data_IF_646335611129
#
_entry.id   IF_646335611129
#
_cell.length_a   1.000
_cell.length_b   1.000
_cell.length_c   1.000
_cell.angle_alpha   90.00
_cell.angle_beta   90.00
_cell.angle_gamma   90.00
#
_symmetry.space_group_name_H-M   'P 1'
#
loop_
_entity.id
_entity.type
_entity.pdbx_description
1 polymer ?
#
# COMPACT_ATOMS: atom_id res chain seq x y z
N UNK A 1 -5.92 -38.97 -70.22
CA UNK A 1 -5.05 -39.86 -69.63
C UNK A 1 -4.33 -39.05 -68.29
N UNK A 2 -4.73 -39.85 -67.30
CA UNK A 2 -4.17 -40.38 -66.06
C UNK A 2 -3.77 -38.96 -65.15
N UNK A 3 -4.39 -38.89 -64.22
CA UNK A 3 -5.01 -39.08 -63.16
C UNK A 3 -3.53 -39.29 -62.05
N UNK A 4 -2.78 -38.22 -61.32
CA UNK A 4 -2.35 -38.67 -60.37
C UNK A 4 -2.50 -37.96 -58.86
N UNK A 5 -3.26 -38.75 -58.11
CA UNK A 5 -4.03 -38.36 -56.86
C UNK A 5 -2.50 -38.14 -55.76
N UNK A 6 -2.54 -37.40 -54.62
CA UNK A 6 -1.20 -37.10 -53.61
C UNK A 6 -2.71 -36.91 -52.34
N UNK A 7 -2.15 -37.76 -51.69
CA UNK A 7 -3.59 -38.59 -50.20
C UNK A 7 -2.54 -37.61 -49.14
N UNK A 8 -3.33 -36.88 -48.58
CA UNK A 8 -2.41 -36.20 -47.34
C UNK A 8 -3.82 -36.66 -46.30
N UNK A 9 -2.99 -37.07 -45.55
CA UNK A 9 -3.72 -37.85 -44.01
C UNK A 9 -3.79 -36.96 -43.24
N UNK A 10 -5.53 -37.01 -43.07
CA UNK A 10 -6.00 -36.41 -41.78
C UNK A 10 -5.68 -36.92 -40.37
N UNK A 11 -4.64 -36.16 -39.88
CA UNK A 11 -4.54 -36.76 -38.41
C UNK A 11 -5.68 -35.46 -37.50
N UNK A 12 -6.14 -36.13 -36.48
CA UNK A 12 -7.29 -35.77 -35.86
C UNK A 12 -6.95 -35.36 -34.47
N UNK A 13 -6.32 -34.24 -34.24
CA UNK A 13 -5.82 -33.26 -32.75
C UNK A 13 -7.07 -32.58 -32.48
N UNK A 14 -7.63 -33.66 -31.36
CA UNK A 14 -8.59 -33.01 -30.36
C UNK A 14 -7.80 -32.02 -29.50
N UNK A 15 -8.53 -30.69 -30.00
CA UNK A 15 -8.45 -29.71 -29.41
C UNK A 15 -10.13 -30.01 -28.31
N UNK A 16 -9.63 -30.01 -27.19
CA UNK A 16 -10.46 -29.62 -25.91
C UNK A 16 -10.94 -28.39 -25.77
N UNK A 17 -12.02 -28.33 -25.76
CA UNK A 17 -13.11 -26.80 -25.75
C UNK A 17 -12.72 -26.61 -24.38
N UNK A 18 -11.79 -26.25 -24.10
CA UNK A 18 -11.45 -25.57 -22.50
C UNK A 18 -12.25 -24.10 -22.81
N UNK A 19 -13.63 -24.03 -22.22
CA UNK A 19 -14.47 -22.42 -22.10
C UNK A 19 -13.63 -21.29 -21.47
N UNK A 20 -13.33 -20.83 -21.90
CA UNK A 20 -12.57 -19.37 -21.51
C UNK A 20 -13.68 -18.69 -21.18
N UNK A 21 -14.17 -18.24 -19.63
CA UNK A 21 -15.03 -17.41 -19.35
C UNK A 21 -14.99 -15.80 -20.34
N UNK A 22 -15.36 -15.90 -21.48
CA UNK A 22 -15.90 -14.52 -21.94
C UNK A 22 -16.53 -13.64 -20.74
N UNK A 23 -16.41 -13.41 -20.06
CA UNK A 23 -16.67 -11.71 -19.25
C UNK A 23 -17.79 -11.27 -19.76
N UNK A 24 -18.88 -10.94 -19.42
CA UNK A 24 -19.98 -10.17 -19.72
C UNK A 24 -19.96 -8.87 -18.71
N UNK A 25 -19.72 -7.75 -18.95
CA UNK A 25 -20.60 -6.43 -18.71
C UNK A 25 -21.56 -6.56 -17.41
N UNK A 26 -21.56 -6.12 -16.19
CA UNK A 26 -22.72 -6.20 -15.43
C UNK A 26 -22.11 -6.52 -14.10
N UNK A 27 -21.89 -5.66 -12.87
CA UNK A 27 -21.83 -5.54 -11.57
C UNK A 27 -21.76 -7.12 -10.73
N UNK A 28 -20.43 -6.78 -10.57
CA UNK A 28 -20.46 -7.91 -9.36
C UNK A 28 -20.55 -7.20 -8.11
N UNK A 29 -22.02 -7.46 -7.71
CA UNK A 29 -22.41 -7.60 -6.54
C UNK A 29 -21.54 -8.42 -5.44
N UNK A 30 -21.01 -7.45 -4.12
CA UNK A 30 -20.04 -7.55 -3.24
C UNK A 30 -20.69 -9.30 -2.75
N UNK A 31 -20.01 -10.55 -3.25
CA UNK A 31 -19.88 -11.63 -2.15
C UNK A 31 -19.42 -11.62 -0.92
N UNK A 32 -20.47 -11.46 -0.33
CA UNK A 32 -19.93 -11.95 1.39
C UNK A 32 -19.45 -13.10 1.43
N UNK A 33 -18.05 -13.35 1.70
CA UNK A 33 -17.52 -14.62 2.20
C UNK A 33 -17.81 -14.59 3.74
N UNK A 34 -18.76 -15.58 4.15
CA UNK A 34 -19.61 -15.56 5.32
C UNK A 34 -18.90 -15.91 6.72
N UNK A 35 -17.79 -14.79 6.75
CA UNK A 35 -16.55 -14.76 7.50
C UNK A 35 -16.32 -12.66 7.91
N UNK A 36 -17.14 -12.49 7.33
CA UNK A 36 -16.81 -10.87 7.89
C UNK A 36 -15.65 -9.77 6.45
N UNK A 37 -15.30 -10.94 5.73
CA UNK A 37 -14.54 -10.36 4.53
C UNK A 37 -15.35 -10.04 3.27
N UNK A 38 -15.52 -8.40 2.60
CA UNK A 38 -16.42 -8.40 1.38
C UNK A 38 -15.82 -8.28 0.25
N UNK A 39 -15.37 -8.52 -0.91
CA UNK A 39 -15.21 -8.72 -2.43
C UNK A 39 -15.54 -7.02 -3.00
N UNK A 40 -14.96 -5.84 -3.25
CA UNK A 40 -15.54 -4.30 -3.66
C UNK A 40 -15.04 -4.60 -5.13
N UNK A 41 -14.27 -4.89 -5.69
CA UNK A 41 -13.28 -4.45 -6.99
C UNK A 41 -12.98 -4.95 -7.37
N UNK A 42 -13.24 -5.64 -8.91
CA UNK A 42 -13.00 -6.89 -9.63
C UNK A 42 -11.36 -7.13 -9.84
N UNK A 43 -11.12 -8.65 -10.23
CA UNK A 43 -9.80 -8.68 -10.19
C UNK A 43 -9.30 -9.07 -11.83
N UNK A 44 -8.44 -8.23 -11.96
CA UNK A 44 -7.78 -7.92 -13.21
C UNK A 44 -7.82 -6.59 -13.80
N UNK A 45 -7.90 -5.47 -13.17
CA UNK A 45 -7.96 -4.16 -13.31
C UNK A 45 -5.79 -4.26 -14.36
N UNK A 46 -6.18 -3.25 -15.34
CA UNK A 46 -5.21 -2.90 -15.78
C UNK A 46 -5.34 -1.25 -16.12
N UNK A 47 -4.30 -0.82 -16.02
CA UNK A 47 -3.04 -1.58 -15.20
C UNK A 47 -3.28 -2.82 -13.52
N UNK A 48 -2.72 -3.23 -13.07
CA UNK A 48 -2.67 -3.79 -12.17
C UNK A 48 -2.58 -2.47 -10.78
N UNK A 49 -3.36 -2.92 -9.60
CA UNK A 49 -3.44 -2.01 -8.26
C UNK A 49 -2.32 -2.68 -7.59
N UNK A 50 -1.47 -1.21 -7.62
CA UNK A 50 -0.35 -1.65 -6.71
C UNK A 50 -0.45 -0.84 -4.58
N UNK A 51 -1.31 -0.23 -4.76
CA UNK A 51 -1.52 0.47 -3.55
C UNK A 51 -2.61 0.45 -3.27
N UNK A 52 -3.47 0.48 -2.20
CA UNK A 52 -4.57 1.07 -2.00
C UNK A 52 -4.28 1.92 -0.65
N UNK A 53 -5.40 3.11 -0.21
CA UNK A 53 -5.20 4.09 1.18
C UNK A 53 -7.08 4.38 1.15
N UNK A 54 -7.01 4.40 2.22
CA UNK A 54 -8.16 4.87 3.64
C UNK A 54 -8.27 6.37 2.44
N UNK A 55 -9.28 7.07 2.58
CA UNK A 55 -9.59 8.42 3.07
C UNK A 55 -9.36 8.38 4.21
N UNK A 56 -8.73 9.45 4.79
CA UNK A 56 -8.77 10.01 6.16
C UNK A 56 -10.03 10.51 6.73
N UNK A 57 -10.80 10.96 5.54
CA UNK A 57 -11.68 11.71 6.41
C UNK A 57 -13.21 11.44 5.76
N UNK A 58 -13.22 10.05 4.96
CA UNK A 58 -14.47 9.52 4.39
C UNK A 58 -13.77 7.78 4.52
N UNK A 59 -15.26 7.08 5.45
CA UNK A 59 -15.21 5.84 5.17
C UNK A 59 -15.59 4.79 3.76
N UNK A 60 -16.00 5.85 2.73
CA UNK A 60 -16.36 4.86 1.83
C UNK A 60 -15.36 4.96 0.61
N UNK A 61 -14.26 5.66 0.54
CA UNK A 61 -13.33 6.13 -0.54
C UNK A 61 -12.04 5.15 -0.09
N UNK A 62 -11.80 4.83 -1.12
CA UNK A 62 -10.39 4.57 -1.20
C UNK A 62 -9.84 5.46 -2.30
N UNK A 63 -8.54 5.57 -2.23
CA UNK A 63 -7.28 5.81 -3.02
C UNK A 63 -6.73 4.85 -3.62
N UNK A 64 -6.48 4.58 -4.71
CA UNK A 64 -5.77 3.95 -5.65
C UNK A 64 -4.96 4.32 -6.78
N UNK A 65 -3.67 3.72 -6.66
CA UNK A 65 -2.35 3.82 -7.30
C UNK A 65 -2.31 2.28 -8.02
N UNK A 66 -2.78 2.29 -9.25
CA UNK A 66 -2.70 1.24 -10.29
C UNK A 66 -1.69 1.71 -11.61
N UNK A 67 -0.53 0.85 -11.30
CA UNK A 67 0.41 1.03 -12.20
C UNK A 67 0.70 -0.57 -13.44
N UNK A 68 1.58 -0.24 -14.41
CA UNK A 68 1.83 -1.54 -15.11
C UNK A 68 3.18 -1.52 -15.70
N UNK A 69 4.48 -2.05 -15.17
CA UNK A 69 5.75 -1.66 -15.88
C UNK A 69 6.00 -2.92 -17.11
N UNK A 70 6.52 -2.36 -17.71
CA UNK A 70 7.53 -0.67 -18.19
C UNK A 70 6.76 0.54 -19.22
N UNK A 71 5.76 0.41 -19.48
CA UNK A 71 5.19 0.89 -20.31
C UNK A 71 3.83 1.75 -20.43
N UNK A 72 2.92 1.21 -19.80
CA UNK A 72 1.47 1.83 -19.63
C UNK A 72 1.18 3.01 -18.53
N UNK A 73 0.65 3.59 -19.01
CA UNK A 73 0.12 4.70 -18.10
C UNK A 73 0.00 4.09 -16.73
N UNK A 74 0.21 4.71 -15.95
CA UNK A 74 -0.32 4.74 -13.91
C UNK A 74 -1.32 5.70 -14.22
N UNK A 75 -2.84 4.94 -13.23
CA UNK A 75 -3.79 5.52 -12.75
C UNK A 75 -3.88 5.82 -11.59
N UNK A 76 -4.18 6.97 -10.70
CA UNK A 76 -4.77 7.44 -9.42
C UNK A 76 -6.22 7.78 -9.59
N UNK A 77 -6.58 7.36 -8.87
CA UNK A 77 -8.25 7.29 -8.52
C UNK A 77 -8.71 7.16 -7.50
N UNK A 78 -9.72 8.11 -6.82
CA UNK A 78 -10.84 7.38 -5.69
C UNK A 78 -11.39 6.74 -5.92
N UNK A 79 -11.55 5.47 -5.77
CA UNK A 79 -12.91 4.43 -5.38
C UNK A 79 -13.67 4.67 -4.27
N UNK A 80 -14.85 5.05 -4.78
CA UNK A 80 -16.55 4.48 -3.76
C UNK A 80 -16.41 2.95 -3.38
N UNK A 81 -16.03 2.57 -2.35
CA UNK A 81 -16.74 1.14 -2.10
C UNK A 81 -18.03 0.50 -2.17
N UNK A 82 -18.95 1.88 -1.79
CA UNK A 82 -20.26 1.00 -2.13
C UNK A 82 -20.97 1.35 -3.30
N UNK A 83 -20.47 1.90 -4.11
CA UNK A 83 -21.14 2.01 -5.66
C UNK A 83 -20.46 1.97 -6.42
N UNK A 84 -19.17 1.21 -6.27
CA UNK A 84 -17.60 1.01 -7.10
C UNK A 84 -17.46 2.11 -8.58
N UNK A 85 -17.95 2.90 -8.13
CA UNK A 85 -17.60 4.17 -8.98
C UNK A 85 -16.30 4.86 -8.57
N UNK A 86 -15.43 5.08 -9.92
CA UNK A 86 -14.23 5.60 -10.13
C UNK A 86 -14.12 7.00 -10.27
N UNK A 87 -13.24 7.83 -9.29
CA UNK A 87 -13.24 9.01 -10.02
C UNK A 87 -11.61 9.29 -10.19
N UNK A 88 -11.33 9.13 -11.28
CA UNK A 88 -10.04 9.57 -11.48
C UNK A 88 -9.45 10.70 -11.60
N UNK A 89 -8.06 11.45 -10.88
CA UNK A 89 -7.64 12.21 -10.26
C UNK A 89 -6.53 13.06 -11.22
N UNK A 90 -5.72 12.31 -12.08
CA UNK A 90 -5.40 12.38 -13.09
C UNK A 90 -5.50 11.49 -14.29
N UNK A 91 -5.40 12.33 -15.30
CA UNK A 91 -6.23 11.38 -16.66
C UNK A 91 -4.96 10.62 -17.34
N UNK A 92 -4.61 9.03 -17.29
CA UNK A 92 -3.38 8.53 -17.82
C UNK A 92 -2.81 9.23 -18.68
N UNK A 93 -1.65 9.34 -18.37
CA UNK A 93 -0.64 9.99 -19.03
C UNK A 93 0.40 8.61 -19.18
N UNK A 94 0.20 8.95 -20.86
CA UNK A 94 1.51 8.49 -21.21
C UNK A 94 2.84 9.08 -21.31
N UNK A 95 3.72 7.65 -20.24
CA UNK A 95 5.14 8.42 -20.40
C UNK A 95 5.34 9.43 -18.68
N UNK A 96 4.49 9.07 -17.82
CA UNK A 96 4.92 9.12 -16.52
C UNK A 96 4.53 8.42 -15.80
N UNK A 97 5.60 8.03 -14.68
CA UNK A 97 5.76 6.76 -13.26
C UNK A 97 5.42 7.33 -12.32
N UNK A 98 3.93 7.12 -11.61
CA UNK A 98 3.82 7.08 -10.24
C UNK A 98 4.16 6.35 -9.59
N UNK A 99 4.90 6.61 -8.48
CA UNK A 99 6.09 5.49 -7.55
C UNK A 99 5.47 5.81 -6.56
N UNK A 100 4.89 6.60 -6.36
CA UNK A 100 3.89 6.38 -4.26
C UNK A 100 2.97 7.66 -4.63
N UNK A 101 2.21 7.10 -3.72
CA UNK A 101 0.75 8.00 -3.36
C UNK A 101 0.35 8.08 -2.10
N UNK A 102 -0.23 8.96 -1.18
CA UNK A 102 -0.10 9.39 0.36
C UNK A 102 -1.70 10.41 0.02
N UNK A 103 -2.75 9.55 1.40
CA UNK A 103 -3.57 11.09 1.63
C UNK A 103 -2.98 12.58 2.21
N UNK A 104 -2.86 13.69 2.01
CA UNK A 104 -2.86 14.45 3.22
C UNK A 104 -4.32 14.50 4.50
N UNK A 105 -3.89 14.86 5.59
CA UNK A 105 -5.00 14.82 6.77
C UNK A 105 -6.42 15.16 6.47
N UNK A 106 -6.37 16.25 5.95
CA UNK A 106 -7.53 16.73 5.43
C UNK A 106 -8.92 15.66 4.46
N UNK A 107 -8.34 14.92 4.05
CA UNK A 107 -8.64 14.01 2.85
C UNK A 107 -9.30 15.04 1.68
N UNK A 108 -8.68 16.11 1.26
CA UNK A 108 -9.27 16.68 0.06
C UNK A 108 -7.87 16.96 -0.67
N UNK A 109 -6.66 16.98 -0.20
CA UNK A 109 -5.52 16.84 -1.05
C UNK A 109 -4.70 14.98 -1.06
N UNK A 110 -3.83 15.12 -2.15
CA UNK A 110 -3.28 13.51 -2.10
C UNK A 110 -1.53 14.14 -2.06
N UNK A 111 -0.74 13.38 -2.09
CA UNK A 111 0.62 13.38 -1.85
C UNK A 111 0.69 12.96 -3.37
N UNK A 112 1.72 13.08 -4.33
CA UNK A 112 1.94 11.97 -5.17
C UNK A 112 3.67 11.89 -5.95
N UNK A 113 4.77 11.32 -5.60
CA UNK A 113 5.88 10.85 -5.94
C UNK A 113 5.93 10.67 -7.73
N UNK A 114 6.54 11.35 -8.25
CA UNK A 114 6.51 11.89 -9.80
C UNK A 114 8.27 11.62 -10.21
N UNK A 115 8.26 10.13 -11.19
CA UNK A 115 9.67 10.56 -11.65
C UNK A 115 9.28 10.54 -13.41
N UNK A 116 10.67 11.51 -13.71
CA UNK A 116 9.56 12.04 -14.96
C UNK A 116 10.82 10.91 -16.13
N UNK A 117 10.29 10.61 -16.97
CA UNK A 117 10.66 9.62 -17.89
C UNK A 117 12.24 10.12 -18.94
N UNK A 118 12.49 11.27 -18.82
CA UNK A 118 13.07 12.24 -19.77
C UNK A 118 14.65 12.18 -18.82
N UNK A 119 14.68 11.66 -17.48
CA UNK A 119 15.93 12.04 -16.46
C UNK A 119 15.81 11.02 -14.95
N UNK A 120 16.52 10.65 -15.05
CA UNK A 120 16.76 9.52 -13.95
C UNK A 120 16.94 10.02 -12.12
N UNK A 121 15.82 11.55 -12.15
CA UNK A 121 15.76 11.50 -10.70
C UNK A 121 13.92 12.19 -10.62
N UNK A 122 13.52 11.67 -9.26
CA UNK A 122 12.21 12.31 -9.28
C UNK A 122 12.31 13.55 -8.83
N UNK A 123 10.90 13.83 -9.14
CA UNK A 123 10.84 15.28 -10.11
C UNK A 123 10.74 16.01 -8.45
N UNK A 124 10.10 15.52 -7.10
CA UNK A 124 10.07 15.95 -5.79
C UNK A 124 8.16 15.43 -5.71
N UNK A 125 7.94 15.75 -4.51
CA UNK A 125 6.49 15.15 -3.80
C UNK A 125 5.49 16.24 -4.32
N UNK A 126 4.48 16.05 -5.16
CA UNK A 126 3.34 16.45 -5.53
C UNK A 126 2.18 16.63 -5.08
N UNK A 127 1.43 17.58 -4.39
CA UNK A 127 -0.23 17.87 -4.15
C UNK A 127 -0.92 18.29 -5.28
N UNK A 128 -2.04 16.94 -5.19
CA UNK A 128 -3.49 17.23 -5.93
C UNK A 128 -4.33 17.49 -5.41
N UNK A 129 -5.47 18.42 -5.62
CA UNK A 129 -6.43 18.55 -5.03
C UNK A 129 -7.80 17.74 -5.86
N UNK A 130 -8.53 16.88 -4.78
CA UNK A 130 -9.00 15.75 -4.75
C UNK A 130 -10.37 15.81 -5.85
N UNK A 131 -10.76 17.51 -5.52
CA UNK A 131 -12.11 18.36 -6.06
C UNK A 131 -11.59 19.16 -7.17
N UNK A 132 -11.13 20.10 -7.55
CA UNK A 132 -10.67 20.81 -8.55
C UNK A 132 -9.82 20.04 -9.40
N UNK A 133 -8.49 18.88 -9.13
CA UNK A 133 -7.28 18.43 -10.13
C UNK A 133 -6.15 19.43 -9.70
N UNK A 134 -6.49 20.63 -9.01
CA UNK A 134 -5.39 21.54 -9.04
C UNK A 134 -3.37 20.93 -8.53
N UNK A 135 -2.41 20.91 -9.32
CA UNK A 135 -1.34 20.37 -8.86
C UNK A 135 -0.36 21.66 -7.92
N UNK A 136 0.20 21.24 -7.22
CA UNK A 136 1.38 21.79 -6.92
C UNK A 136 2.44 21.57 -6.21
N UNK A 137 3.97 21.97 -6.25
CA UNK A 137 5.29 21.46 -6.18
C UNK A 137 5.03 21.54 -4.79
N UNK A 138 5.06 20.53 -3.84
CA UNK A 138 5.05 20.72 -2.13
C UNK A 138 6.34 20.09 -1.49
N UNK A 139 6.95 19.18 -1.66
CA UNK A 139 8.57 19.16 -1.37
C UNK A 139 9.08 18.05 -2.35
N UNK A 140 11.09 18.59 -1.94
CA UNK A 140 11.81 17.96 -2.83
C UNK A 140 11.86 16.88 -2.44
N UNK A 141 12.84 15.96 -3.70
CA UNK A 141 12.68 14.28 -3.43
C UNK A 141 12.89 13.62 -2.00
N UNK A 142 12.40 13.06 -1.76
CA UNK A 142 12.30 11.78 -0.94
C UNK A 142 11.77 10.74 -0.75
N UNK A 143 12.70 9.18 -0.49
CA UNK A 143 12.38 8.23 -0.96
C UNK A 143 10.98 7.77 -0.61
N UNK A 144 10.24 8.43 0.76
CA UNK A 144 8.83 8.16 1.22
C UNK A 144 8.78 8.95 2.16
N UNK A 145 7.55 9.31 2.31
CA UNK A 145 6.83 11.03 2.85
C UNK A 145 5.42 10.01 4.04
N UNK A 146 4.95 10.72 5.09
CA UNK A 146 3.72 10.47 5.44
C UNK A 146 3.50 11.20 6.41
N UNK A 147 2.11 12.06 6.50
CA UNK A 147 1.39 13.57 7.13
C UNK A 147 1.30 12.66 8.31
N UNK A 148 1.57 13.78 9.44
CA UNK A 148 1.34 13.79 11.08
C UNK A 148 -0.47 13.55 10.94
N UNK A 149 -1.10 12.89 11.90
CA UNK A 149 -2.63 12.95 11.85
C UNK A 149 -3.16 14.14 11.95
N UNK A 150 -2.59 15.50 12.53
CA UNK A 150 -2.54 16.37 12.97
C UNK A 150 -2.30 17.51 11.68
N UNK A 151 -1.94 17.38 10.62
CA UNK A 151 -1.42 18.21 9.45
C UNK A 151 -0.59 18.87 9.85
N UNK A 152 0.39 19.06 10.62
CA UNK A 152 0.98 20.20 11.21
C UNK A 152 2.77 19.57 10.52
N UNK A 153 2.61 18.40 10.38
CA UNK A 153 4.08 17.73 10.26
C UNK A 153 4.04 16.45 8.99
N UNK A 154 5.52 16.87 8.35
CA UNK A 154 5.29 15.18 7.52
C UNK A 154 6.77 14.38 8.14
N UNK A 155 6.59 13.45 8.07
CA UNK A 155 8.08 12.35 8.29
C UNK A 155 8.30 12.02 7.02
N UNK A 156 9.73 12.47 6.88
CA UNK A 156 10.27 11.92 5.17
C UNK A 156 11.85 11.19 5.37
N UNK A 157 11.92 9.65 4.49
CA UNK A 157 12.92 8.92 4.29
C UNK A 157 13.11 9.39 3.22
N UNK A 158 15.06 9.65 3.64
CA UNK A 158 16.04 9.73 2.60
C UNK A 158 17.02 8.69 2.76
N UNK A 159 17.19 7.96 1.93
CA UNK A 159 18.60 7.14 1.26
C UNK A 159 19.92 8.06 0.90
N UNK A 160 20.73 7.57 1.62
CA UNK A 160 21.94 8.49 1.06
C UNK A 160 22.82 7.39 0.51
N UNK A 161 23.39 7.39 -0.48
CA UNK A 161 24.26 6.81 -1.19
C UNK A 161 24.81 7.50 -2.42
N UNK A 162 26.00 7.24 -2.29
CA UNK A 162 27.03 6.11 -3.84
C UNK A 162 28.08 5.33 -3.27
N UNK A 163 28.47 5.12 -1.94
CA UNK A 163 29.92 4.45 -1.19
C UNK A 163 28.90 3.37 0.00
N UNK A 164 29.58 2.32 0.19
CA UNK A 164 29.43 1.41 1.06
C UNK A 164 29.72 2.20 2.29
N UNK A 165 28.99 2.32 3.41
CA UNK A 165 27.38 1.61 3.61
C UNK A 165 26.17 2.74 3.22
N UNK A 166 25.20 2.35 2.76
CA UNK A 166 24.08 2.70 2.82
C UNK A 166 23.83 3.26 4.33
N UNK A 167 23.05 4.44 4.22
CA UNK A 167 22.36 5.34 5.70
C UNK A 167 20.93 5.49 4.56
N UNK A 168 19.94 5.41 6.07
CA UNK A 168 18.81 6.34 6.29
C UNK A 168 18.84 7.13 6.74
N UNK A 169 17.93 8.38 6.36
CA UNK A 169 17.92 9.38 7.46
C UNK A 169 16.56 9.36 7.36
N UNK A 170 15.91 10.08 8.44
CA UNK A 170 14.73 10.18 8.63
C UNK A 170 14.68 12.19 8.99
N UNK A 171 13.62 12.81 8.62
CA UNK A 171 13.36 14.36 8.38
C UNK A 171 12.26 14.37 8.96
N UNK A 172 12.36 15.27 10.09
CA UNK A 172 10.74 16.01 9.96
C UNK A 172 10.36 17.47 9.47
N UNK A 173 9.65 16.94 8.53
CA UNK A 173 9.35 18.79 8.41
C UNK A 173 8.11 19.30 8.91
N UNK A 174 8.37 20.80 8.69
CA UNK A 174 7.20 21.40 9.47
C UNK A 174 6.04 21.70 7.98
N UNK A 175 5.23 21.56 7.96
CA UNK A 175 4.29 21.76 6.81
C UNK A 175 3.91 22.93 6.36
N UNK A 176 3.82 23.77 7.50
CA UNK A 176 4.17 25.27 6.64
C UNK A 176 4.74 26.05 6.13
N UNK A 177 6.14 26.00 7.08
CA UNK A 177 7.20 26.68 6.69
C UNK A 177 8.26 25.98 6.03
N UNK A 178 7.89 24.68 5.51
CA UNK A 178 8.97 23.69 4.90
C UNK A 178 10.73 23.84 5.45
N UNK A 179 10.22 23.78 7.44
CA UNK A 179 11.61 23.93 8.05
C UNK A 179 11.75 22.24 7.98
N UNK A 180 12.93 21.92 7.52
CA UNK A 180 13.41 20.21 7.65
C UNK A 180 14.41 20.04 9.07
N UNK A 181 13.85 18.99 10.17
CA UNK A 181 14.82 18.37 10.64
C UNK A 181 15.08 17.24 10.77
N UNK A 182 16.95 16.83 10.80
CA UNK A 182 16.94 15.38 10.95
C UNK A 182 16.80 15.03 12.07
N UNK A 183 15.66 14.17 12.38
CA UNK A 183 15.68 13.59 13.52
C UNK A 183 15.94 11.91 14.03
N UNK A 184 16.70 11.48 13.14
CA UNK A 184 17.69 9.99 13.12
C UNK A 184 18.22 9.66 12.03
N UNK A 185 19.52 9.28 11.95
CA UNK A 185 20.18 8.25 11.40
C UNK A 185 20.40 6.53 11.65
N UNK A 186 20.07 5.86 10.78
CA UNK A 186 20.06 4.80 10.64
C UNK A 186 21.69 4.08 9.88
N UNK A 187 22.63 3.81 10.38
CA UNK A 187 23.84 3.57 9.23
C UNK A 187 24.13 2.00 9.09
N UNK A 188 24.44 1.33 7.92
CA UNK A 188 24.32 0.12 7.64
C UNK A 188 23.14 -0.69 6.96
N UNK A 189 21.95 0.35 7.03
CA UNK A 189 20.77 -0.15 6.27
C UNK A 189 20.42 0.15 5.30
N UNK A 190 19.18 -0.34 4.66
CA UNK A 190 18.89 0.27 3.51
C UNK A 190 17.54 0.53 3.53
N UNK A 191 16.86 1.16 2.97
CA UNK A 191 15.01 1.29 2.80
C UNK A 191 14.74 0.46 2.61
N UNK A 192 13.54 -0.15 3.73
CA UNK A 192 12.62 -1.12 3.76
C UNK A 192 11.39 -0.66 2.51
N UNK A 193 9.96 -0.76 2.77
CA UNK A 193 9.00 -0.61 2.20
C UNK A 193 7.76 -0.02 3.08
N UNK A 194 7.92 1.45 3.08
CA UNK A 194 6.17 1.81 3.91
C UNK A 194 6.65 2.64 5.25
N UNK A 195 6.05 3.68 5.51
CA UNK A 195 5.98 4.97 6.86
C UNK A 195 4.62 5.16 7.42
N UNK A 196 4.66 5.10 8.66
CA UNK A 196 3.28 5.43 9.28
C UNK A 196 3.26 5.88 10.68
N UNK A 197 2.61 7.40 10.55
CA UNK A 197 2.20 7.90 11.90
C UNK A 197 1.68 7.13 13.04
N UNK A 198 1.73 7.10 14.55
CA UNK A 198 0.63 6.92 15.39
C UNK A 198 -0.24 8.09 15.46
N UNK A 199 -1.86 7.68 15.27
CA UNK A 199 -3.19 8.54 15.77
C UNK A 199 -2.93 9.65 16.47
N UNK A 200 -1.73 9.99 17.40
CA UNK A 200 -1.42 10.68 18.57
C UNK A 200 -0.52 11.84 18.40
N UNK A 201 0.20 11.86 17.34
CA UNK A 201 1.42 12.39 16.64
C UNK A 201 2.71 11.63 17.49
N UNK A 202 3.16 11.01 18.42
CA UNK A 202 3.75 10.34 19.10
C UNK A 202 5.28 9.77 18.67
N UNK A 203 4.35 8.90 17.48
CA UNK A 203 5.31 7.82 17.09
C UNK A 203 5.37 7.92 15.70
N UNK A 204 6.26 7.08 14.92
CA UNK A 204 6.29 6.48 13.73
C UNK A 204 6.97 5.13 13.19
N UNK A 205 6.22 4.14 12.92
CA UNK A 205 6.53 3.11 12.20
C UNK A 205 7.11 3.05 11.04
N UNK A 206 8.22 2.39 10.59
CA UNK A 206 8.94 2.79 9.52
C UNK A 206 9.64 1.30 9.35
N UNK A 207 9.89 0.54 8.21
CA UNK A 207 10.62 -0.34 7.57
C UNK A 207 12.31 -0.16 7.31
N UNK A 208 12.73 -0.94 7.66
CA UNK A 208 14.30 -0.85 7.55
C UNK A 208 15.03 -2.30 6.89
N UNK A 209 15.44 -2.34 6.13
CA UNK A 209 16.67 -3.79 5.50
C UNK A 209 17.59 -3.38 6.08
N UNK A 210 17.67 -4.68 7.12
CA UNK A 210 19.43 -5.05 6.69
C UNK A 210 19.39 -6.13 6.67
N UNK A 211 20.93 -6.57 6.22
CA UNK A 211 21.15 -7.81 5.97
C UNK A 211 20.02 -9.10 5.36
N UNK A 212 19.16 -8.85 4.51
CA UNK A 212 18.30 -9.26 3.58
C UNK A 212 17.15 -9.49 3.80
N UNK A 213 17.11 -9.17 4.98
CA UNK A 213 15.19 -9.04 5.76
C UNK A 213 14.73 -7.74 6.48
N UNK A 214 13.50 -7.14 6.02
CA UNK A 214 13.14 -6.10 6.69
C UNK A 214 12.38 -6.17 7.55
N UNK A 215 12.36 -5.46 8.47
CA UNK A 215 12.39 -5.15 9.60
C UNK A 215 11.47 -3.73 10.25
N UNK A 216 10.55 -3.80 11.18
CA UNK A 216 9.76 -3.00 11.60
C UNK A 216 10.46 -2.11 12.95
N UNK A 217 10.18 -0.78 12.75
CA UNK A 217 11.03 0.16 14.07
C UNK A 217 9.83 0.91 14.30
N UNK A 218 10.09 1.21 15.48
CA UNK A 218 9.08 2.71 16.19
C UNK A 218 10.15 3.26 16.78
N UNK A 219 10.06 4.82 16.19
CA UNK A 219 10.56 6.57 16.57
C UNK A 219 9.59 6.49 17.27
N UNK A 220 9.76 6.94 18.51
CA UNK A 220 9.29 8.15 19.27
C UNK A 220 10.20 9.15 19.07
N UNK A 221 9.28 10.57 18.45
CA UNK A 221 9.27 11.50 18.56
C UNK A 221 10.01 12.68 19.17
N UNK A 222 9.82 11.74 20.30
CA UNK A 222 10.22 13.55 21.90
C UNK A 222 11.50 12.24 22.59
N UNK A 223 11.50 11.51 22.40
CA UNK A 223 12.49 10.73 23.01
C UNK A 223 13.98 10.66 21.68
N UNK A 224 13.49 10.45 20.59
CA UNK A 224 14.11 10.20 19.59
C UNK A 224 14.73 8.84 19.86
N UNK A 225 14.36 7.90 20.64
CA UNK A 225 14.75 6.86 20.27
C UNK A 225 14.35 5.38 19.71
N UNK A 226 14.56 4.80 19.06
CA UNK A 226 14.31 4.12 18.14
C UNK A 226 14.19 2.30 18.97
N UNK A 227 12.86 1.81 18.49
CA UNK A 227 12.88 0.21 18.86
C UNK A 227 12.88 -0.53 17.59
N UNK A 228 12.91 -1.31 17.80
CA UNK A 228 12.63 -2.84 16.91
C UNK A 228 11.48 -3.67 17.09
N UNK A 229 10.57 -3.83 16.34
CA UNK A 229 9.04 -4.52 16.93
C UNK A 229 9.09 -5.58 16.03
N UNK A 230 9.50 -5.90 15.11
CA UNK A 230 10.35 -7.34 14.29
C UNK A 230 11.13 -7.75 14.07
N UNK A 231 11.44 -9.48 13.74
CA UNK A 231 12.84 -9.77 13.58
C UNK A 231 12.22 -11.04 12.92
N UNK A 232 12.65 -11.65 12.26
CA UNK A 232 13.34 -13.20 11.30
C UNK A 232 12.37 -13.48 10.15
N UNK A 233 11.90 -12.02 9.88
CA UNK A 233 11.05 -12.44 8.40
C UNK A 233 10.61 -11.16 8.04
N UNK A 234 10.87 -10.73 6.36
CA UNK A 234 10.56 -9.74 6.08
C UNK A 234 9.23 -8.91 6.26
N UNK A 235 9.09 -7.80 6.72
CA UNK A 235 8.36 -7.01 7.67
C UNK A 235 8.15 -5.52 6.93
N UNK A 236 7.35 -4.98 6.13
CA UNK A 236 6.77 -4.10 5.57
C UNK A 236 5.47 -3.38 5.61
N UNK A 237 5.13 -2.30 4.58
CA UNK A 237 4.05 -1.45 4.77
C UNK A 237 3.54 -1.41 5.77
N UNK A 238 4.20 -0.73 6.97
CA UNK A 238 3.45 -0.77 8.48
C UNK A 238 2.26 0.63 8.10
N UNK A 239 0.83 0.33 8.84
CA UNK A 239 0.21 1.20 8.72
C UNK A 239 -0.62 0.85 10.58
N UNK A 240 -0.54 2.20 11.27
CA UNK A 240 -1.28 2.77 12.46
C UNK A 240 -2.43 2.32 12.40
N UNK A 241 -2.89 1.69 12.76
CA UNK A 241 -4.80 1.85 13.75
C UNK A 241 -4.89 3.48 13.98
N UNK A 242 -6.30 3.62 13.38
CA UNK A 242 -6.31 5.10 13.84
C UNK A 242 -6.76 5.01 14.95
N UNK A 243 -7.10 4.02 15.78
CA UNK A 243 -7.55 3.63 17.57
C UNK A 243 -5.44 4.03 18.37
N UNK A 244 -4.77 3.96 17.42
CA UNK A 244 -3.50 3.61 18.22
C UNK A 244 -2.40 2.62 18.78
N UNK A 245 -3.37 1.10 19.00
CA UNK A 245 -2.89 0.49 20.28
C UNK A 245 -2.47 -0.80 19.15
N UNK A 246 -2.71 -0.66 17.93
CA UNK A 246 -2.16 -1.83 16.85
C UNK A 246 -1.77 -1.40 15.44
N UNK A 247 -0.69 -1.95 14.90
CA UNK A 247 -0.07 -1.74 13.65
C UNK A 247 -0.38 -3.16 12.38
N UNK A 248 -1.24 -2.74 11.50
CA UNK A 248 -0.96 -3.82 10.44
C UNK A 248 0.04 -3.71 9.43
N UNK A 249 0.38 -5.01 9.10
CA UNK A 249 1.62 -4.88 8.39
C UNK A 249 1.68 -5.93 7.36
N UNK A 250 2.82 -5.99 6.20
CA UNK A 250 2.72 -7.29 5.38
C UNK A 250 3.80 -7.93 6.21
N UNK A 251 3.77 -9.47 6.11
CA UNK A 251 4.85 -10.13 6.67
C UNK A 251 5.10 -11.55 5.42
N UNK A 252 6.51 -11.51 5.04
CA UNK A 252 6.48 -13.32 4.76
C UNK A 252 6.37 -14.50 5.38
N UNK A 253 5.62 -15.08 5.06
CA UNK A 253 5.39 -16.48 6.03
C UNK A 253 6.82 -17.53 5.97
N UNK A 254 6.88 -18.33 7.34
CA UNK A 254 7.88 -19.18 7.13
C UNK A 254 7.41 -20.41 6.13
N UNK A 255 6.14 -20.64 6.72
CA UNK A 255 5.66 -22.15 6.23
C UNK A 255 4.65 -21.66 4.77
N UNK A 256 4.80 -20.68 3.93
CA UNK A 256 3.85 -20.23 2.79
C UNK A 256 4.32 -19.11 1.92
N UNK A 257 4.29 -19.85 0.68
CA UNK A 257 4.34 -19.17 -0.47
C UNK A 257 3.61 -17.66 -0.52
N UNK A 258 4.29 -16.66 -0.33
CA UNK A 258 4.12 -15.57 -0.18
C UNK A 258 3.99 -14.09 0.99
N UNK A 259 2.81 -13.02 0.51
CA UNK A 259 3.05 -12.56 1.93
C UNK A 259 1.96 -12.35 2.54
N UNK A 260 1.84 -12.05 3.89
CA UNK A 260 0.03 -12.10 4.67
C UNK A 260 0.44 -11.03 5.47
N UNK A 261 -0.89 -10.79 5.80
CA UNK A 261 -1.17 -9.65 6.67
C UNK A 261 -0.85 -9.71 7.86
N UNK A 262 -0.40 -9.24 9.08
CA UNK A 262 -0.48 -9.67 10.45
C UNK A 262 -0.52 -8.19 11.32
N UNK A 263 -1.49 -8.49 12.45
CA UNK A 263 -1.36 -7.08 13.39
C UNK A 263 0.10 -7.11 14.32
N UNK A 264 0.57 -6.10 14.59
CA UNK A 264 1.47 -6.38 16.21
C UNK A 264 0.93 -4.99 16.80
N UNK A 265 0.81 -5.67 18.20
CA UNK A 265 0.40 -4.38 18.71
C UNK A 265 1.31 -3.58 19.19
N UNK A 266 0.84 -2.44 19.36
CA UNK A 266 1.92 -0.95 19.55
C UNK A 266 3.31 -0.66 20.30
N UNK A 267 3.20 -1.84 21.42
CA UNK A 267 4.35 -1.88 21.84
C UNK A 267 5.21 -3.07 21.73
N UNK A 268 4.97 -3.68 20.58
CA UNK A 268 5.95 -4.76 19.46
C UNK A 268 5.50 -5.95 20.20
N UNK A 269 4.44 -6.63 21.40
CA UNK A 269 5.29 -7.71 22.34
C UNK A 269 3.86 -8.83 22.02
N UNK A 270 2.83 -8.50 21.13
CA UNK A 270 1.76 -8.92 20.50
C UNK A 270 1.98 -9.12 19.21
N UNK A 271 1.87 -10.42 18.36
CA UNK A 271 1.76 -10.54 16.90
C UNK A 271 0.95 -11.21 16.44
N UNK A 272 0.03 -10.97 15.61
CA UNK A 272 -0.83 -12.45 15.20
C UNK A 272 -0.83 -12.11 13.57
N UNK A 273 -1.03 -13.97 12.98
CA UNK A 273 -1.59 -12.94 11.68
C UNK A 273 -2.84 -12.74 11.48
N UNK A 274 -3.49 -12.65 10.45
CA UNK A 274 -5.12 -12.22 10.31
C UNK A 274 -5.71 -13.19 9.23
N UNK A 275 -6.28 -14.25 9.88
CA UNK A 275 -7.10 -15.91 9.48
C UNK A 275 -7.45 -14.95 8.11
N UNK A 276 -7.66 -16.44 7.69
CA UNK A 276 -8.12 -16.62 6.53
C UNK A 276 -8.49 -16.37 5.09
N UNK A 277 -7.07 -15.02 5.02
CA UNK A 277 -6.67 -14.60 4.27
C UNK A 277 -5.47 -15.10 3.36
N UNK A 278 -5.69 -15.10 1.80
CA UNK A 278 -5.08 -15.75 0.91
C UNK A 278 -4.02 -14.67 0.59
N UNK A 279 -2.18 -14.68 0.48
CA UNK A 279 -1.59 -13.22 0.09
C UNK A 279 -2.39 -12.65 -0.29
N UNK A 280 -2.32 -11.05 1.05
CA UNK A 280 -2.83 -10.23 0.94
C UNK A 280 -1.62 -9.12 0.89
N UNK A 281 -1.68 -8.25 0.81
CA UNK A 281 -0.87 -6.75 0.81
C UNK A 281 -1.51 -5.61 0.25
N UNK A 282 -0.75 -4.55 0.81
CA UNK A 282 -1.09 -2.77 0.85
C UNK A 282 -2.30 -2.56 2.26
N UNK A 283 -2.45 -3.07 3.24
CA UNK A 283 -3.17 -2.72 3.79
C UNK A 283 -3.60 -1.24 4.29
N UNK A 284 -4.69 -1.32 4.70
CA UNK A 284 -5.28 0.68 5.00
C UNK A 284 -6.14 0.32 5.79
N UNK A 285 -6.19 0.75 6.93
CA UNK A 285 -7.13 0.95 8.26
C UNK A 285 -8.06 2.21 7.31
N UNK A 286 -9.89 1.89 7.48
CA UNK A 286 -10.95 2.50 7.60
C UNK A 286 -10.45 4.00 8.63
N UNK A 287 -11.02 4.94 8.61
CA UNK A 287 -10.71 6.06 9.43
C UNK A 287 -11.25 6.15 10.80
N UNK A 288 -12.50 5.15 11.15
CA UNK A 288 -13.02 4.84 12.24
C UNK A 288 -12.46 3.86 12.74
N UNK A 289 -11.77 3.18 12.46
CA UNK A 289 -10.73 2.06 12.49
C UNK A 289 -11.63 0.81 12.80
N UNK A 290 -12.44 0.30 12.44
CA UNK A 290 -13.43 -0.98 12.36
C UNK A 290 -13.14 -1.84 11.01
N UNK A 291 -12.44 -1.17 9.90
CA UNK A 291 -12.67 -1.99 8.96
C UNK A 291 -10.79 -1.72 8.36
N UNK A 292 -10.06 -2.90 7.62
CA UNK A 292 -9.00 -3.13 7.05
C UNK A 292 -9.19 -3.39 5.37
N UNK A 293 -9.37 -2.49 4.84
CA UNK A 293 -9.04 -2.89 3.20
C UNK A 293 -7.69 -3.33 3.05
N UNK A 294 -7.52 -4.25 2.27
CA UNK A 294 -6.61 -4.50 1.41
C UNK A 294 -6.77 -5.47 -0.24
N UNK A 295 -5.59 -5.74 -0.59
CA UNK A 295 -5.17 -6.36 -1.86
C UNK A 295 -4.79 -8.19 -1.97
N UNK A 296 -5.38 -8.73 -2.44
CA UNK A 296 -5.52 -10.17 -2.54
C UNK A 296 -6.12 -10.69 -4.11
N UNK A 297 -4.76 -11.41 -4.60
CA UNK A 297 -5.13 -11.84 -5.89
C UNK A 297 -5.55 -11.04 -7.27
N UNK A 298 -5.03 -9.92 -7.18
CA UNK A 298 -5.80 -8.30 -7.76
C UNK A 298 -6.90 -7.75 -8.00
N UNK A 299 -7.37 -8.32 -6.61
CA UNK A 299 -8.51 -7.83 -6.28
C UNK A 299 -8.24 -7.07 -5.48
N UNK A 300 -9.06 -6.00 -4.60
CA UNK A 300 -9.56 -5.11 -3.39
C UNK A 300 -10.55 -5.79 -3.01
N UNK A 301 -10.41 -6.47 -1.17
CA UNK A 301 -11.57 -6.60 0.05
C UNK A 301 -11.47 -5.98 1.12
N UNK A 302 -12.39 -6.17 2.03
CA UNK A 302 -12.25 -5.23 3.01
C UNK A 302 -13.01 -5.89 3.86
N UNK A 303 -12.09 -6.11 5.19
CA UNK A 303 -12.70 -7.03 6.50
C UNK A 303 -13.07 -6.27 7.18
N UNK A 304 -14.39 -6.43 8.26
CA UNK A 304 -14.64 -6.17 9.52
C UNK A 304 -13.93 -6.59 10.80
N UNK A 305 -13.53 -5.79 11.50
CA UNK A 305 -12.53 -6.18 12.01
C UNK A 305 -12.90 -7.09 13.84
N UNK A 306 -14.09 -6.32 13.87
CA UNK A 306 -14.48 -7.01 15.40
C UNK A 306 -15.14 -8.57 14.85
N UNK A 307 -15.58 -8.45 13.86
CA UNK A 307 -15.87 -10.09 13.12
C UNK A 307 -14.98 -11.14 13.05
N UNK A 308 -13.82 -10.45 11.80
CA UNK A 308 -13.04 -11.55 11.96
C UNK A 308 -12.12 -11.63 12.90
N UNK A 309 -11.62 -11.05 13.88
CA UNK A 309 -10.87 -10.59 14.93
C UNK A 309 -11.20 -10.78 16.26
N UNK A 310 -12.58 -10.52 16.29
CA UNK A 310 -12.92 -10.59 17.80
C UNK A 310 -12.92 -9.06 18.30
N UNK A 311 -14.19 -8.85 19.01
CA UNK A 311 -14.56 -7.04 19.41
C UNK A 311 -12.77 -6.46 20.36
N UNK A 312 -12.16 -7.74 21.24
CA UNK A 312 -11.70 -7.62 22.16
C UNK A 312 -10.17 -7.11 21.49
N UNK A 313 -9.50 -7.35 20.03
CA UNK A 313 -8.69 -7.28 19.30
C UNK A 313 -8.04 -5.82 19.68
N UNK A 314 -8.37 -5.13 19.65
CA UNK A 314 -8.07 -3.69 20.05
C UNK A 314 -7.45 -3.36 22.21
N UNK A 315 -8.27 -4.36 22.47
CA UNK A 315 -7.73 -4.16 24.48
C UNK A 315 -6.42 -5.13 24.28
N UNK A 316 -7.24 -6.29 23.53
CA UNK A 316 -5.70 -7.67 24.17
C UNK A 316 -5.84 -8.28 22.68
N UNK A 317 -4.47 -7.86 22.22
CA UNK A 317 -4.33 -8.67 20.85
C UNK A 317 -3.33 -10.25 21.13
N UNK A 318 -3.18 -10.18 22.11
CA UNK A 318 -2.76 -11.41 22.46
C UNK A 318 -3.66 -11.47 24.13
N UNK A 319 -4.74 -12.09 23.74
CA UNK A 319 -5.62 -12.72 25.27
C UNK A 319 -4.38 -13.74 25.74
N UNK A 320 -4.07 -13.60 27.34
CA UNK A 320 -3.49 -14.91 27.98
C UNK A 320 -4.15 -15.98 28.22
#
# INVERSE_FOLDING_TARGET
MKRTTLIILLLAAFLIVNCSPQWTDGSVIATETNNGIVFIAPRGSRPPIQKIIWSPSDENNLLILANETPIIPSEIYVLDIRTQEKKFLIEPLRNAQFVDVEWMPDGEKILLLVYDTTGFEPSGWWSIDVNNKSVERLLDPFDEVAWSPDGSKIVALRRIQPNDPTRLELHLIDSYTNVEESIALYENVDFGSGISWSPDNQYVVFSVSQHGDSNLFILDLKTRRISQITQGFDSVRPRWSPRGNVIAFERKSPDKIGTYLHLISSDGKCMIEIPNLDRAWSPTWSPDGKRIAFLSGGGIYVLETDVVLGRDIYKNLCPK
#
